data_IF_647698658749
#
_entry.id   IF_647698658749
#
_cell.length_a   1.000
_cell.length_b   1.000
_cell.length_c   1.000
_cell.angle_alpha   90.00
_cell.angle_beta   90.00
_cell.angle_gamma   90.00
#
_symmetry.space_group_name_H-M   'P 1'
#
loop_
_entity.id
_entity.type
_entity.pdbx_description
1 polymer ?
#
# COMPACT_ATOMS: atom_id res chain seq x y z
N UNK A 1 17.62 -7.30 11.59
CA UNK A 1 16.22 -7.87 10.71
C UNK A 1 15.13 -6.59 10.20
N UNK A 2 14.75 -6.61 8.96
CA UNK A 2 13.84 -5.61 8.65
C UNK A 2 12.31 -5.81 8.68
N UNK A 3 11.69 -4.50 9.36
CA UNK A 3 10.35 -4.35 9.24
C UNK A 3 9.94 -3.01 9.36
N UNK A 4 8.51 -3.07 9.16
CA UNK A 4 7.73 -1.75 8.30
C UNK A 4 6.66 -1.73 9.83
N UNK A 5 6.80 -0.11 10.30
CA UNK A 5 5.98 0.04 11.33
C UNK A 5 4.66 0.91 10.56
N UNK A 6 3.63 0.44 10.91
CA UNK A 6 2.32 1.54 10.71
C UNK A 6 2.33 2.92 11.99
N UNK A 7 2.48 3.85 10.96
CA UNK A 7 2.70 5.02 11.94
C UNK A 7 1.16 5.78 12.44
N UNK A 8 0.15 5.23 11.96
CA UNK A 8 -1.23 5.38 12.72
C UNK A 8 -1.29 4.41 13.90
N UNK A 9 -1.10 3.38 14.15
CA UNK A 9 -1.33 2.47 15.24
C UNK A 9 0.27 1.84 15.97
N UNK A 10 1.14 2.03 15.38
CA UNK A 10 2.56 1.76 15.48
C UNK A 10 2.59 0.09 15.38
N UNK A 11 2.13 -0.79 15.13
CA UNK A 11 1.84 -2.14 14.57
C UNK A 11 3.23 -2.42 13.45
N UNK A 12 3.92 -3.67 13.81
CA UNK A 12 5.06 -3.59 13.52
C UNK A 12 4.60 -5.11 12.23
N UNK A 13 4.88 -5.21 10.89
CA UNK A 13 4.96 -5.99 9.69
C UNK A 13 6.12 -6.42 8.86
N UNK A 14 6.15 -7.61 8.84
CA UNK A 14 7.56 -7.95 8.53
C UNK A 14 7.50 -8.09 6.77
N UNK A 15 6.01 -8.06 5.84
CA UNK A 15 5.96 -7.65 4.46
C UNK A 15 5.30 -6.30 4.06
N UNK A 16 5.98 -5.77 3.10
CA UNK A 16 4.77 -4.73 2.65
C UNK A 16 3.47 -5.04 2.28
N UNK A 17 3.22 -6.19 1.32
CA UNK A 17 1.69 -7.15 1.55
C UNK A 17 0.90 -6.96 2.52
N UNK A 18 1.48 -7.40 3.59
CA UNK A 18 0.82 -7.21 5.29
C UNK A 18 0.26 -6.22 5.78
N UNK A 19 1.70 -5.13 5.46
CA UNK A 19 1.67 -3.35 5.97
C UNK A 19 0.00 -2.72 5.11
N UNK A 20 0.21 -2.83 3.66
CA UNK A 20 -0.88 -2.62 2.83
C UNK A 20 -2.59 -2.57 3.12
N UNK A 21 -2.10 -4.26 3.40
CA UNK A 21 -2.77 -4.62 3.98
C UNK A 21 -3.84 -4.08 4.85
N UNK A 22 -2.79 -3.59 6.19
CA UNK A 22 -3.40 -3.66 7.18
C UNK A 22 -3.90 -2.10 6.74
N UNK A 23 -3.24 -1.38 6.16
CA UNK A 23 -3.40 -0.16 6.07
C UNK A 23 -5.22 0.20 4.95
N UNK A 24 -5.04 -0.49 4.02
CA UNK A 24 -6.24 -1.04 3.21
C UNK A 24 -7.51 -1.36 4.65
N UNK A 25 -7.33 -2.08 5.42
CA UNK A 25 -8.69 -2.74 6.60
C UNK A 25 -8.74 -1.51 7.10
N UNK A 26 -8.01 -1.01 8.14
CA UNK A 26 -7.83 -0.47 8.87
C UNK A 26 -7.90 1.21 8.74
N UNK A 27 -7.71 1.71 8.27
CA UNK A 27 -7.12 3.36 7.92
C UNK A 27 -7.81 4.20 6.82
N UNK A 28 -7.16 3.68 5.66
CA UNK A 28 -7.45 3.69 4.33
C UNK A 28 -8.08 3.07 3.34
N UNK A 29 -9.34 2.68 3.70
CA UNK A 29 -10.39 1.69 3.28
C UNK A 29 -11.52 2.03 1.92
N UNK A 30 -11.55 3.41 2.27
CA UNK A 30 -11.92 4.57 1.19
C UNK A 30 -11.44 4.72 -0.09
N UNK A 31 -10.06 4.61 -0.10
CA UNK A 31 -8.30 5.03 -1.21
C UNK A 31 -7.95 3.69 -1.64
N UNK A 32 -7.52 3.00 -1.01
CA UNK A 32 -6.86 1.55 -0.71
C UNK A 32 -7.44 0.24 -1.34
N UNK A 33 -7.21 0.03 -2.48
CA UNK A 33 -8.03 -1.25 -2.97
C UNK A 33 -6.81 -2.17 -3.57
N UNK A 34 -7.85 -3.43 -3.94
CA UNK A 34 -7.28 -4.15 -4.85
C UNK A 34 -7.95 -5.11 -5.56
N UNK A 35 -7.56 -6.67 -6.61
CA UNK A 35 -8.66 -6.76 -7.52
C UNK A 35 -9.57 -8.16 -6.67
N UNK A 36 -8.81 -8.49 -5.72
CA UNK A 36 -9.05 -9.54 -4.97
C UNK A 36 -8.87 -10.06 -4.34
N UNK A 37 -7.89 -11.23 -3.47
CA UNK A 37 -7.21 -11.57 -2.69
C UNK A 37 -5.78 -10.92 -2.42
N UNK A 38 -5.24 -10.97 -1.42
CA UNK A 38 -3.80 -10.46 -1.14
C UNK A 38 -2.83 -11.10 -2.26
N UNK A 39 -2.03 -9.90 -3.05
CA UNK A 39 -1.27 -11.12 -4.12
C UNK A 39 -1.55 -11.57 -5.31
N UNK A 40 -3.31 -10.90 -5.38
CA UNK A 40 -3.81 -11.29 -6.61
C UNK A 40 -3.86 -9.99 -7.61
N UNK A 41 -3.63 -10.59 -8.88
CA UNK A 41 -3.28 -9.53 -9.91
C UNK A 41 -4.33 -9.12 -11.15
N UNK A 42 -4.93 -8.42 -11.07
CA UNK A 42 -5.82 -8.15 -12.66
C UNK A 42 -5.58 -8.66 -13.83
N UNK A 43 -6.44 -8.74 -14.76
CA UNK A 43 -5.90 -8.86 -16.04
C UNK A 43 -4.55 -7.68 -16.86
N UNK A 44 -4.46 -6.82 -16.46
CA UNK A 44 -3.43 -5.56 -16.76
C UNK A 44 -2.21 -5.83 -15.54
N UNK A 45 -2.12 -6.94 -14.68
CA UNK A 45 -0.86 -6.93 -13.81
C UNK A 45 -0.91 -6.27 -12.72
N UNK A 46 -2.09 -5.58 -12.45
CA UNK A 46 -1.97 -4.61 -11.48
C UNK A 46 -2.29 -5.11 -9.83
N UNK A 47 -1.71 -5.38 -9.16
CA UNK A 47 -2.11 -5.73 -7.64
C UNK A 47 -2.84 -4.86 -6.65
N UNK A 48 -2.21 -3.75 -6.57
CA UNK A 48 -3.09 -2.53 -5.79
C UNK A 48 -3.74 -1.19 -6.16
N UNK A 49 -4.40 -0.76 -5.81
CA UNK A 49 -4.83 0.32 -6.33
C UNK A 49 -4.71 1.50 -5.60
N UNK A 50 -4.44 2.69 -5.92
CA UNK A 50 -4.90 4.33 -5.16
C UNK A 50 -5.91 5.21 -5.79
N UNK A 51 -6.96 5.13 -4.97
CA UNK A 51 -8.09 6.21 -5.50
C UNK A 51 -8.03 7.23 -5.52
N UNK A 52 -6.96 8.03 -4.52
CA UNK A 52 -6.84 9.28 -3.55
C UNK A 52 -5.86 9.99 -4.90
N UNK A 53 -5.12 9.08 -5.80
CA UNK A 53 -4.79 9.97 -6.75
C UNK A 53 -4.93 9.51 -7.95
N UNK A 54 -6.25 10.49 -8.51
CA UNK A 54 -6.74 10.38 -9.72
C UNK A 54 -5.55 11.01 -10.95
N UNK A 55 -5.94 10.48 -12.04
CA UNK A 55 -5.03 10.93 -13.13
C UNK A 55 -6.44 11.76 -14.23
N UNK A 56 -5.95 12.32 -15.17
CA UNK A 56 -6.97 12.76 -16.08
C UNK A 56 -7.57 11.83 -17.12
N UNK A 57 -7.03 10.79 -17.36
CA UNK A 57 -7.79 9.51 -17.92
C UNK A 57 -7.75 8.54 -17.12
N UNK A 58 -7.78 8.31 -15.58
CA UNK A 58 -7.92 7.54 -14.95
C UNK A 58 -8.60 7.46 -13.28
N UNK A 59 -9.88 6.90 -12.89
CA UNK A 59 -9.99 7.29 -11.69
C UNK A 59 -8.96 6.98 -10.58
N UNK A 60 -8.07 6.06 -10.66
CA UNK A 60 -7.29 6.06 -9.69
C UNK A 60 -5.64 5.66 -10.37
N UNK A 61 -4.54 5.59 -9.37
CA UNK A 61 -3.19 4.40 -9.96
C UNK A 61 -3.18 2.90 -9.58
N UNK A 62 -2.70 2.61 -10.86
CA UNK A 62 -2.11 1.10 -10.43
C UNK A 62 -1.04 0.68 -10.26
N UNK A 63 -0.36 -0.62 -9.73
CA UNK A 63 0.66 -0.42 -8.84
C UNK A 63 0.60 -2.14 -9.30
N UNK A 64 2.01 -2.75 -10.04
CA UNK A 64 1.94 -3.85 -10.52
C UNK A 64 2.84 -4.67 -8.95
N UNK A 65 2.85 -3.90 -8.00
CA UNK A 65 3.69 -4.76 -6.72
C UNK A 65 3.70 -4.00 -5.66
N UNK A 66 4.33 -4.92 -4.44
CA UNK A 66 3.46 -4.12 -2.97
C UNK A 66 4.37 -2.95 -2.74
N UNK A 67 5.88 -2.90 -3.21
CA UNK A 67 6.91 -1.73 -3.20
C UNK A 67 6.28 -0.64 -3.86
N UNK A 68 6.01 -1.09 -4.96
CA UNK A 68 5.64 0.52 -5.92
C UNK A 68 4.39 0.79 -5.53
N UNK A 69 3.43 0.40 -4.94
CA UNK A 69 2.29 1.09 -3.82
C UNK A 69 3.14 1.44 -2.47
N UNK A 70 3.78 0.70 -1.57
CA UNK A 70 4.10 1.49 -0.71
C UNK A 70 4.98 2.55 -1.00
N UNK A 71 5.65 2.78 -2.10
CA UNK A 71 6.55 3.98 -2.48
C UNK A 71 5.39 5.18 -3.07
N UNK A 72 4.57 4.35 -3.58
CA UNK A 72 3.54 5.67 -3.62
C UNK A 72 3.20 6.18 -2.40
N UNK A 73 2.32 5.53 -1.29
CA UNK A 73 1.95 5.71 -0.18
C UNK A 73 3.05 6.82 0.52
N UNK A 74 4.01 6.25 0.97
CA UNK A 74 5.12 7.42 1.20
C UNK A 74 5.06 8.80 0.87
N UNK A 75 5.26 8.32 -1.08
CA UNK A 75 5.80 10.04 -1.85
C UNK A 75 4.46 10.85 -1.41
N UNK A 76 3.41 10.11 -1.98
CA UNK A 76 1.93 11.13 -2.10
C UNK A 76 0.88 11.24 -1.05
N UNK A 77 1.51 10.14 0.02
CA UNK A 77 0.14 10.33 0.80
C UNK A 77 0.62 10.76 2.64
N UNK A 78 1.95 10.70 2.44
CA UNK A 78 2.91 10.90 3.70
C UNK A 78 3.64 9.88 4.28
N UNK A 79 3.92 10.10 5.54
CA UNK A 79 4.62 8.66 6.14
C UNK A 79 3.37 8.54 6.77
N UNK A 80 2.52 7.49 5.95
CA UNK A 80 1.89 6.39 6.80
C UNK A 80 2.63 5.11 6.87
N UNK A 81 3.85 4.91 7.10
CA UNK A 81 4.10 3.76 7.42
C UNK A 81 6.15 4.06 7.36
N UNK A 82 6.37 3.68 8.29
CA UNK A 82 7.80 3.46 9.12
C UNK A 82 8.77 2.51 8.39
N UNK A 83 10.17 2.29 8.04
CA UNK A 83 10.50 1.44 7.90
C UNK A 83 11.71 1.58 8.52
N UNK A 84 11.98 0.14 9.52
CA UNK A 84 13.23 0.40 10.62
C UNK A 84 14.00 -1.43 10.21
N UNK A 85 15.22 -1.26 10.17
CA UNK A 85 16.60 -2.09 10.13
C UNK A 85 17.11 -1.99 10.80
N UNK A 86 16.93 -3.77 11.77
CA UNK A 86 17.91 -3.52 13.29
C UNK A 86 19.41 -4.05 12.07
N UNK A 87 20.20 -3.64 12.75
CA UNK A 87 21.43 -4.01 12.69
C UNK A 87 21.88 -5.46 13.41
#
# INVERSE_FOLDING_TARGET
MSYYTCTEDGNDFWGEADLIEHLRKRHYADFIRRPGSLGAMDSHGHVWYCFACVRPVSDHRSFDSDRAMLNHLRDCHGNLTAFVHEQ
#
